data_IF_673225135317
#
_entry.id   IF_673225135317
#
_cell.length_a   1.000
_cell.length_b   1.000
_cell.length_c   1.000
_cell.angle_alpha   90.00
_cell.angle_beta   90.00
_cell.angle_gamma   90.00
#
_symmetry.space_group_name_H-M   'P 1'
#
loop_
_entity.id
_entity.type
_entity.pdbx_description
1 polymer ?
#
# COMPACT_ATOMS: atom_id res chain seq x y z
N UNK A 1 6.39 -13.95 -24.11
CA UNK A 1 6.01 -13.73 -22.69
C UNK A 1 4.08 -14.02 -23.10
N UNK A 2 3.66 -15.37 -22.83
CA UNK A 2 2.02 -15.68 -22.73
C UNK A 2 1.26 -15.15 -21.68
N UNK A 3 0.85 -13.53 -22.19
CA UNK A 3 0.00 -13.21 -20.70
C UNK A 3 -0.86 -14.01 -20.23
N UNK A 4 -0.67 -14.52 -19.24
CA UNK A 4 -1.43 -15.26 -18.26
C UNK A 4 -2.51 -14.23 -17.72
N UNK A 5 -3.86 -14.72 -18.43
CA UNK A 5 -5.13 -14.20 -18.58
C UNK A 5 -5.19 -14.53 -17.13
N UNK A 6 -5.78 -13.25 -15.79
CA UNK A 6 -6.32 -12.98 -14.65
C UNK A 6 -7.07 -13.74 -13.81
N UNK A 7 -6.72 -14.79 -13.37
CA UNK A 7 -7.92 -15.95 -12.89
C UNK A 7 -8.48 -15.32 -12.53
N UNK A 8 -9.84 -14.75 -12.89
CA UNK A 8 -11.54 -14.42 -11.75
C UNK A 8 -11.73 -15.45 -10.55
N UNK A 9 -11.57 -16.38 -10.72
CA UNK A 9 -12.39 -17.88 -9.96
C UNK A 9 -10.63 -17.35 -8.45
N UNK A 10 -9.66 -17.08 -8.21
CA UNK A 10 -8.51 -16.70 -7.55
C UNK A 10 -9.15 -15.32 -6.85
N UNK A 11 -10.29 -14.74 -7.15
CA UNK A 11 -10.25 -13.46 -6.63
C UNK A 11 -11.64 -13.86 -5.74
N UNK A 12 -12.26 -14.80 -6.61
CA UNK A 12 -13.93 -14.90 -5.83
C UNK A 12 -13.76 -15.10 -4.22
N UNK A 13 -14.39 -14.21 -3.86
CA UNK A 13 -14.68 -14.43 -2.11
C UNK A 13 -13.18 -14.07 -1.31
N UNK A 14 -12.33 -14.04 -1.93
CA UNK A 14 -10.95 -13.82 -1.49
C UNK A 14 -11.58 -12.49 -0.80
N UNK A 15 -10.39 -12.57 0.93
CA UNK A 15 -11.18 -11.06 2.02
C UNK A 15 -9.67 -10.62 1.45
N UNK A 16 -9.88 -9.12 1.03
CA UNK A 16 -8.90 -8.23 0.68
C UNK A 16 -8.55 -7.25 1.42
N UNK A 17 -7.81 -6.51 1.98
CA UNK A 17 -7.30 -5.09 2.57
C UNK A 17 -6.46 -4.37 1.68
N UNK A 18 -7.22 -3.30 1.36
CA UNK A 18 -6.68 -2.61 0.66
C UNK A 18 -6.39 -1.47 1.37
N UNK A 19 -5.07 -0.71 1.84
CA UNK A 19 -4.87 0.19 2.85
C UNK A 19 -4.61 1.19 1.29
N UNK A 20 -5.18 3.01 1.89
CA UNK A 20 -4.91 3.84 0.99
C UNK A 20 -6.39 3.93 -0.06
N UNK A 21 -7.10 3.14 0.40
CA UNK A 21 -8.38 2.82 -0.70
C UNK A 21 -9.34 4.18 -1.00
N UNK A 22 -9.25 5.33 -0.57
CA UNK A 22 -9.37 6.41 -1.13
C UNK A 22 -9.07 7.24 -1.58
N UNK A 23 -7.69 7.12 -2.33
CA UNK A 23 -6.49 7.88 -2.73
C UNK A 23 -6.89 6.93 -4.52
N UNK A 24 -5.86 7.54 -5.14
CA UNK A 24 -6.09 7.56 -6.98
C UNK A 24 -5.63 5.92 -6.94
N UNK A 25 -4.45 5.19 -6.81
CA UNK A 25 -4.30 3.81 -7.17
C UNK A 25 -4.76 2.92 -6.35
N UNK A 26 -5.31 3.05 -5.00
CA UNK A 26 -6.25 2.24 -3.89
C UNK A 26 -7.96 2.35 -4.48
N UNK A 27 -8.00 3.36 -4.94
CA UNK A 27 -9.31 3.82 -5.27
C UNK A 27 -9.82 2.68 -7.01
N UNK A 28 -9.12 2.90 -7.79
CA UNK A 28 -8.83 2.20 -8.81
C UNK A 28 -8.46 0.11 -8.83
N UNK A 29 -7.62 -0.01 -7.61
CA UNK A 29 -7.26 -0.99 -7.22
C UNK A 29 -8.49 -1.79 -6.47
N UNK A 30 -9.00 -0.60 -5.78
CA UNK A 30 -10.78 -1.52 -5.33
C UNK A 30 -11.59 -1.85 -5.95
N UNK A 31 -11.84 -0.88 -6.79
CA UNK A 31 -12.47 -1.21 -8.05
C UNK A 31 -12.64 -2.16 -8.87
N UNK A 32 -11.26 -2.45 -9.39
CA UNK A 32 -11.02 -3.87 -9.75
C UNK A 32 -10.67 -4.79 -9.39
N UNK A 33 -10.61 -5.22 -8.19
CA UNK A 33 -10.51 -6.64 -7.14
C UNK A 33 -11.97 -6.66 -6.86
N UNK A 34 -12.94 -5.64 -6.53
CA UNK A 34 -14.55 -5.99 -6.62
C UNK A 34 -14.94 -6.68 -7.98
N UNK A 35 -14.43 -5.97 -9.28
CA UNK A 35 -14.57 -6.24 -10.18
C UNK A 35 -14.73 -7.91 -10.55
N UNK A 36 -12.96 -8.02 -10.11
CA UNK A 36 -12.76 -9.64 -10.14
C UNK A 36 -13.31 -11.07 -8.81
N UNK A 37 -14.39 -10.41 -8.05
CA UNK A 37 -15.48 -10.66 -6.93
C UNK A 37 -14.54 -10.90 -5.82
N UNK A 38 -13.79 -10.06 -5.56
CA UNK A 38 -13.25 -10.10 -4.35
C UNK A 38 -13.75 -9.48 -3.02
N UNK A 39 -13.97 -9.77 -1.75
CA UNK A 39 -14.50 -9.37 -0.93
C UNK A 39 -13.44 -7.91 -0.07
N UNK A 40 -13.78 -6.79 -0.62
CA UNK A 40 -12.51 -5.65 -0.73
C UNK A 40 -12.90 -5.08 1.05
N UNK A 41 -11.68 -4.83 1.68
CA UNK A 41 -11.63 -4.12 2.44
C UNK A 41 -10.91 -2.85 2.29
N UNK A 42 -11.44 -1.23 2.87
CA UNK A 42 -10.39 -0.23 2.68
C UNK A 42 -10.09 -0.10 4.07
N UNK A 43 -8.89 0.61 4.59
CA UNK A 43 -8.62 1.35 5.49
C UNK A 43 -8.16 2.79 4.99
N UNK A 44 -7.94 3.87 4.87
CA UNK A 44 -7.08 5.53 5.23
C UNK A 44 -8.09 6.31 5.65
N UNK A 45 -7.69 7.31 5.20
CA UNK A 45 -8.27 8.50 5.89
C UNK A 45 -9.27 8.78 4.92
N UNK A 46 -10.16 10.10 5.31
CA UNK A 46 -10.99 10.15 4.46
C UNK A 46 -10.22 11.27 3.62
N UNK A 47 -11.04 11.39 2.47
CA UNK A 47 -10.81 12.37 1.33
C UNK A 47 -10.32 14.18 1.70
N UNK A 48 -9.88 14.67 1.18
CA UNK A 48 -9.66 16.05 1.94
C UNK A 48 -9.61 17.21 0.91
N UNK A 49 -9.54 16.35 -0.54
CA UNK A 49 -10.05 17.43 -1.86
C UNK A 49 -11.17 16.73 -2.50
N UNK A 50 -11.44 18.12 -3.15
CA UNK A 50 -12.84 17.84 -4.13
C UNK A 50 -12.63 18.34 -5.68
N UNK A 51 -12.37 17.71 -6.62
CA UNK A 51 -13.35 16.44 -6.90
C UNK A 51 -12.09 15.30 -6.52
N UNK A 52 -12.97 14.20 -6.32
CA UNK A 52 -11.66 13.29 -5.48
C UNK A 52 -12.74 11.19 -6.26
N UNK A 53 -11.54 10.59 -6.38
CA UNK A 53 -12.15 9.54 -6.99
C UNK A 53 -12.81 8.64 -5.73
N UNK A 54 -13.06 8.97 -5.09
CA UNK A 54 -13.35 8.07 -3.61
C UNK A 54 -15.01 8.33 -3.87
N UNK A 55 -15.27 9.36 -3.81
CA UNK A 55 -16.67 9.36 -4.25
C UNK A 55 -17.22 9.80 -5.14
N UNK A 56 -16.54 10.18 -6.57
CA UNK A 56 -16.88 10.50 -8.21
C UNK A 56 -17.17 8.93 -8.59
N UNK A 57 -16.24 7.48 -8.37
CA UNK A 57 -16.78 6.54 -8.74
C UNK A 57 -17.27 5.20 -7.19
N UNK A 58 -17.55 6.47 -6.55
CA UNK A 58 -18.71 5.38 -5.60
C UNK A 58 -18.25 4.40 -4.73
N UNK A 59 -16.34 4.50 -4.15
CA UNK A 59 -15.95 3.12 -4.07
C UNK A 59 -16.37 2.68 -3.08
N UNK A 60 -17.03 3.15 -1.42
CA UNK A 60 -17.91 3.18 -0.17
C UNK A 60 -19.01 2.28 -1.05
N UNK A 61 -19.77 2.07 -2.34
CA UNK A 61 -20.45 0.94 -2.51
C UNK A 61 -19.57 -0.43 -3.11
N UNK A 62 -18.81 -0.52 -3.08
CA UNK A 62 -17.51 -1.85 -3.71
C UNK A 62 -16.72 -2.13 -2.96
N UNK A 63 -16.91 -1.77 -1.66
CA UNK A 63 -16.18 -1.54 -0.38
C UNK A 63 -16.18 -1.88 1.00
N UNK A 64 -16.00 -2.42 2.13
CA UNK A 64 -16.44 -2.09 3.46
C UNK A 64 -15.10 -1.38 3.62
N UNK A 65 -15.77 0.14 3.47
CA UNK A 65 -14.44 1.54 3.94
C UNK A 65 -14.68 1.81 5.57
N UNK A 66 -13.24 1.72 5.77
CA UNK A 66 -13.16 2.43 7.51
C UNK A 66 -12.00 3.34 7.19
N UNK A 67 -12.33 4.38 8.05
CA UNK A 67 -11.70 5.74 8.06
C UNK A 67 -10.37 5.45 9.78
N UNK A 68 -9.33 5.06 9.29
CA UNK A 68 -8.39 5.06 10.58
C UNK A 68 -6.44 5.29 9.66
N UNK A 69 -6.06 6.10 10.38
CA UNK A 69 -5.06 6.69 10.42
C UNK A 69 -3.67 5.42 10.75
N UNK A 70 -3.40 5.06 9.71
CA UNK A 70 -2.23 3.89 9.72
C UNK A 70 -1.50 4.36 10.63
N UNK A 71 -0.84 5.83 11.38
CA UNK A 71 0.18 6.11 12.63
C UNK A 71 -0.87 5.41 13.71
N UNK A 72 -2.23 5.31 13.86
CA UNK A 72 -2.53 4.86 15.18
C UNK A 72 -2.93 3.42 14.88
N UNK A 73 -1.42 3.32 16.09
CA UNK A 73 -1.23 1.75 16.01
C UNK A 73 -2.49 0.69 16.96
N UNK A 74 -2.84 1.48 17.83
CA UNK A 74 -3.85 0.37 18.18
C UNK A 74 -5.51 0.47 17.71
N UNK A 75 -5.55 1.53 16.88
CA UNK A 75 -6.85 1.34 16.35
C UNK A 75 -6.81 0.48 14.88
N UNK A 76 -5.56 0.77 14.49
CA UNK A 76 -4.97 -0.02 12.67
C UNK A 76 -5.00 -1.75 13.20
N UNK A 77 -4.83 -2.09 14.47
CA UNK A 77 -4.35 -3.32 14.74
C UNK A 77 -5.41 -3.96 14.96
N UNK A 78 -6.81 -3.11 16.22
CA UNK A 78 -8.00 -3.71 16.44
C UNK A 78 -8.55 -4.15 15.16
N UNK A 79 -8.61 -3.19 14.25
CA UNK A 79 -9.12 -3.56 12.92
C UNK A 79 -9.07 -4.20 11.56
N UNK A 80 -7.44 -4.38 11.77
CA UNK A 80 -6.74 -5.27 11.03
C UNK A 80 -7.58 -7.12 11.79
N UNK A 81 -7.70 -6.82 12.90
CA UNK A 81 -7.90 -8.09 13.90
C UNK A 81 -9.51 -8.14 13.35
N UNK A 82 -10.21 -7.68 13.31
CA UNK A 82 -11.70 -7.69 13.03
C UNK A 82 -12.38 -7.92 11.53
N UNK A 83 -11.46 -7.33 10.34
CA UNK A 83 -11.63 -7.75 9.20
C UNK A 83 -10.59 -9.13 8.78
N UNK A 84 -9.90 -9.80 9.42
CA UNK A 84 -9.42 -10.79 9.01
C UNK A 84 -9.09 -11.18 7.66
N UNK A 85 -8.24 -9.97 6.79
CA UNK A 85 -7.85 -10.15 5.44
C UNK A 85 -7.08 -11.42 5.83
N UNK A 86 -7.25 -12.00 4.10
CA UNK A 86 -6.37 -13.13 3.18
C UNK A 86 -4.72 -12.22 2.88
N UNK A 87 -5.49 -11.32 1.77
CA UNK A 87 -4.57 -10.71 1.06
C UNK A 87 -4.46 -8.77 1.55
N UNK A 88 -3.29 -8.67 1.66
CA UNK A 88 -3.30 -7.11 1.92
C UNK A 88 -2.47 -6.53 0.59
N UNK A 89 -2.63 -5.60 0.69
CA UNK A 89 -2.29 -4.41 -0.58
C UNK A 89 -1.88 -3.11 0.32
N UNK A 90 -0.81 -3.01 0.57
CA UNK A 90 -0.21 -1.52 1.24
C UNK A 90 0.09 -0.32 0.80
N UNK A 91 -1.01 0.77 0.18
CA UNK A 91 -0.92 2.14 -0.46
C UNK A 91 -0.75 3.40 0.06
N UNK A 92 -1.30 3.05 1.15
CA UNK A 92 -1.83 4.46 2.24
C UNK A 92 0.06 5.17 2.33
N UNK A 93 -0.22 6.30 2.23
CA UNK A 93 1.86 7.00 2.46
C UNK A 93 0.93 8.64 2.40
N UNK A 94 2.04 9.11 2.86
CA UNK A 94 2.31 10.50 2.11
C UNK A 94 2.62 10.71 0.85
N UNK A 95 2.44 10.71 0.14
CA UNK A 95 2.75 10.38 -1.38
C UNK A 95 3.41 12.01 -1.90
N UNK A 96 3.38 12.98 -1.69
CA UNK A 96 3.64 14.54 -2.10
C UNK A 96 5.10 14.97 -1.13
N UNK A 97 5.97 15.11 -2.46
CA UNK A 97 7.59 15.23 -2.38
C UNK A 97 7.66 16.67 -1.67
N UNK A 98 6.48 17.63 -2.43
CA UNK A 98 6.94 18.90 -1.41
C UNK A 98 6.25 19.03 -0.21
N UNK A 99 5.37 18.25 -0.10
CA UNK A 99 4.87 17.85 1.23
C UNK A 99 5.76 17.82 2.10
N UNK A 100 6.67 16.69 2.05
CA UNK A 100 7.64 16.18 2.60
C UNK A 100 8.83 16.85 3.17
N UNK A 101 9.10 18.29 2.16
CA UNK A 101 9.82 18.94 2.70
C UNK A 101 9.82 20.06 3.84
N UNK A 102 7.94 20.42 3.89
CA UNK A 102 7.09 21.05 4.60
C UNK A 102 7.15 20.44 6.06
N UNK A 103 6.69 19.16 6.21
CA UNK A 103 6.43 18.44 7.06
C UNK A 103 7.09 16.87 7.21
N UNK A 104 8.33 16.78 7.62
CA UNK A 104 9.61 15.65 7.61
C UNK A 104 9.23 14.50 8.48
N UNK A 105 8.68 15.48 9.26
CA UNK A 105 8.06 14.49 10.67
C UNK A 105 7.13 13.45 10.64
N UNK A 106 6.09 14.02 9.46
CA UNK A 106 4.72 13.21 9.86
C UNK A 106 5.07 12.50 8.24
N UNK A 107 6.05 12.58 7.15
CA UNK A 107 6.38 11.66 6.21
C UNK A 107 6.47 10.55 7.07
N UNK A 108 7.79 10.64 7.66
CA UNK A 108 8.23 9.53 8.19
C UNK A 108 7.54 8.82 8.86
N UNK A 109 6.80 9.57 9.97
CA UNK A 109 5.65 8.89 10.69
C UNK A 109 4.79 8.33 9.85
N UNK A 110 4.26 8.62 8.99
CA UNK A 110 3.23 7.84 8.10
C UNK A 110 3.51 6.75 7.25
N UNK A 111 5.09 7.14 6.44
CA UNK A 111 5.25 6.61 5.46
C UNK A 111 6.13 5.23 6.15
N UNK A 112 6.91 5.31 7.07
CA UNK A 112 7.91 4.53 7.94
C UNK A 112 6.76 3.61 9.11
N UNK A 113 6.93 4.51 9.88
CA UNK A 113 5.78 3.98 11.16
C UNK A 113 4.54 3.14 11.04
N UNK A 114 3.41 3.96 9.81
CA UNK A 114 2.70 3.46 9.21
C UNK A 114 2.82 2.32 8.69
N UNK A 115 3.63 2.21 8.00
CA UNK A 115 4.07 0.67 7.45
C UNK A 115 4.61 -0.73 8.65
N UNK A 116 5.31 0.15 9.17
CA UNK A 116 5.66 -1.00 10.93
C UNK A 116 4.30 -1.30 11.74
N UNK A 117 3.57 -0.58 11.98
CA UNK A 117 2.47 -0.47 12.42
C UNK A 117 1.42 -1.63 11.71
N UNK A 118 1.24 -1.64 10.58
CA UNK A 118 0.63 -2.22 9.65
C UNK A 118 1.29 -3.87 9.67
N UNK A 119 2.46 -4.26 9.23
CA UNK A 119 3.42 -5.17 9.48
C UNK A 119 3.11 -6.22 10.60
N UNK A 120 3.48 -5.32 11.92
CA UNK A 120 3.42 -5.50 13.37
C UNK A 120 1.57 -6.51 13.54
N UNK A 121 0.43 -5.57 13.10
CA UNK A 121 -1.12 -6.06 13.48
C UNK A 121 -0.96 -7.07 12.37
N UNK A 122 -0.09 -7.71 11.05
CA UNK A 122 -0.55 -8.99 10.17
C UNK A 122 0.25 -10.05 11.19
N UNK A 123 1.09 -9.63 12.13
CA UNK A 123 1.69 -10.66 12.69
C UNK A 123 0.49 -11.75 13.91
N UNK A 124 0.17 -11.04 13.57
CA UNK A 124 -1.35 -10.78 14.73
C UNK A 124 -2.79 -11.94 14.32
N UNK A 125 -2.28 -12.05 13.02
CA UNK A 125 -3.64 -12.43 12.03
C UNK A 125 -3.52 -13.85 10.99
N UNK A 126 -3.85 -14.97 12.21
CA UNK A 126 -3.44 -15.91 10.89
C UNK A 126 -3.84 -16.53 9.49
N UNK A 127 -4.99 -15.57 9.74
CA UNK A 127 -5.87 -15.64 7.82
C UNK A 127 -4.70 -15.12 6.81
N UNK A 128 -4.41 -14.15 7.28
CA UNK A 128 -3.37 -13.52 6.14
C UNK A 128 -2.05 -14.51 5.59
N UNK A 129 -2.02 -14.26 3.83
CA UNK A 129 -1.35 -15.21 3.18
C UNK A 129 -0.36 -14.20 2.66
N UNK A 130 -0.72 -13.18 1.95
CA UNK A 130 0.08 -12.50 1.29
C UNK A 130 -0.08 -11.34 1.24
N UNK A 131 1.07 -9.88 1.30
CA UNK A 131 1.23 -8.59 1.97
C UNK A 131 1.99 -8.18 0.45
N UNK A 132 1.33 -7.35 -0.46
CA UNK A 132 2.14 -6.59 -1.28
C UNK A 132 2.31 -5.44 -1.09
N UNK A 133 3.10 -4.91 -0.46
CA UNK A 133 3.67 -3.33 0.14
C UNK A 133 4.19 -2.01 -1.26
N UNK A 134 3.60 -1.15 -1.33
CA UNK A 134 3.87 -0.36 -2.51
C UNK A 134 4.57 0.98 -1.76
N UNK A 135 5.47 0.78 -2.96
CA UNK A 135 6.28 1.86 -3.13
C UNK A 135 6.60 2.40 -4.00
N UNK A 136 8.05 3.08 -4.41
CA UNK A 136 8.27 3.74 -5.39
C UNK A 136 10.00 3.67 -6.20
N UNK A 137 10.20 4.02 -7.09
CA UNK A 137 11.24 3.84 -8.25
C UNK A 137 12.32 5.06 -7.37
N UNK A 138 11.86 5.90 -7.03
CA UNK A 138 12.36 6.61 -6.17
C UNK A 138 13.40 6.02 -4.71
N UNK A 139 12.98 4.86 -4.65
CA UNK A 139 13.94 4.64 -3.34
C UNK A 139 15.28 4.15 -3.25
N UNK A 140 15.87 3.82 -5.05
CA UNK A 140 17.19 3.83 -4.89
C UNK A 140 18.01 5.85 -4.97
N UNK A 141 18.88 4.62 -4.40
CA UNK A 141 19.96 5.71 -4.20
C UNK A 141 20.28 6.29 -6.18
N UNK A 142 20.07 7.80 -6.12
CA UNK A 142 20.06 8.42 -7.78
C UNK A 142 21.52 8.10 -8.11
N UNK A 143 22.51 7.36 -9.15
CA UNK A 143 23.80 7.71 -9.54
C UNK A 143 23.58 8.30 -10.95
N UNK A 144 22.33 8.72 -11.59
CA UNK A 144 22.23 9.25 -12.99
C UNK A 144 23.38 8.44 -14.19
N UNK A 145 23.01 7.04 -14.01
CA UNK A 145 24.03 6.18 -14.86
C UNK A 145 22.75 5.90 -15.94
N UNK A 146 23.41 5.35 -17.25
CA UNK A 146 22.66 4.99 -18.28
C UNK A 146 21.78 4.13 -18.23
N UNK A 147 21.66 3.26 -17.55
CA UNK A 147 21.00 1.98 -17.06
C UNK A 147 19.65 1.90 -16.45
N UNK A 148 18.71 1.48 -16.68
CA UNK A 148 17.40 1.03 -15.77
C UNK A 148 18.06 0.49 -13.86
N UNK A 149 17.69 0.97 -13.25
CA UNK A 149 17.79 0.24 -11.67
C UNK A 149 17.23 -0.81 -11.67
N UNK A 150 17.31 -1.78 -10.61
CA UNK A 150 17.22 -2.97 -10.30
C UNK A 150 17.27 -2.88 -9.20
N UNK A 151 16.33 -4.30 -8.59
CA UNK A 151 16.01 -4.53 -7.35
C UNK A 151 17.14 -4.98 -6.41
N UNK A 152 18.06 -5.14 -6.50
CA UNK A 152 19.58 -5.32 -6.02
C UNK A 152 20.04 -3.85 -5.83
N UNK A 153 19.89 -3.27 -6.71
CA UNK A 153 20.41 -1.53 -6.73
C UNK A 153 20.28 -0.79 -5.42
N UNK A 154 21.75 -0.12 -4.95
CA UNK A 154 21.19 0.32 -3.38
C UNK A 154 20.34 1.80 -3.28
N UNK A 155 19.54 1.24 -1.99
CA UNK A 155 18.54 1.86 -1.57
C UNK A 155 19.42 3.17 -1.17
N UNK A 156 18.32 4.51 -0.84
CA UNK A 156 18.83 5.64 -0.19
C UNK A 156 17.78 6.86 -0.81
N UNK A 157 17.76 7.60 -0.68
CA UNK A 157 16.84 8.56 -1.09
C UNK A 157 16.98 10.33 -0.83
N UNK A 158 17.16 11.01 -1.59
CA UNK A 158 17.64 12.21 -1.38
C UNK A 158 16.44 13.15 -0.87
N UNK A 159 15.65 13.45 -1.19
CA UNK A 159 14.53 14.02 -0.12
C UNK A 159 13.98 13.36 0.31
N UNK A 160 12.85 13.70 1.58
CA UNK A 160 12.26 13.44 2.56
C UNK A 160 11.61 12.27 2.06
N UNK A 161 10.88 12.37 1.56
CA UNK A 161 9.53 11.41 0.54
C UNK A 161 10.65 10.07 0.30
N UNK A 162 11.78 10.32 -0.55
CA UNK A 162 12.22 9.33 -1.25
C UNK A 162 12.95 8.41 -0.43
N UNK A 163 13.79 9.07 0.89
CA UNK A 163 14.45 8.46 1.94
C UNK A 163 13.58 7.68 2.91
N UNK A 164 11.99 8.41 3.37
CA UNK A 164 10.92 7.89 4.15
C UNK A 164 10.62 6.58 3.42
N UNK A 165 10.77 6.31 1.75
CA UNK A 165 10.07 5.24 1.06
C UNK A 165 11.45 3.96 1.04
N UNK A 166 12.66 4.18 0.99
CA UNK A 166 13.68 3.99 1.06
C UNK A 166 13.35 3.04 2.08
N UNK A 167 13.32 3.91 3.54
CA UNK A 167 13.48 3.26 4.82
C UNK A 167 12.10 2.50 5.43
N UNK A 168 11.11 2.38 4.41
CA UNK A 168 10.27 1.42 4.16
C UNK A 168 10.53 0.40 3.53
N UNK A 169 11.36 -0.16 2.63
CA UNK A 169 12.05 -0.97 1.57
C UNK A 169 12.46 -1.77 3.30
N UNK A 170 13.53 -1.15 3.69
CA UNK A 170 14.23 -2.01 4.64
C UNK A 170 13.03 -2.38 5.79
N UNK A 171 12.26 -1.68 6.07
CA UNK A 171 11.52 -2.45 7.10
C UNK A 171 10.93 -3.37 6.04
N UNK A 172 10.07 -3.22 5.50
CA UNK A 172 9.50 -4.42 5.05
C UNK A 172 10.51 -5.89 4.78
N UNK A 173 11.63 -5.63 4.38
CA UNK A 173 12.38 -6.72 4.18
C UNK A 173 12.98 -7.23 5.77
N UNK A 174 13.01 -6.93 6.57
CA UNK A 174 13.55 -6.79 8.04
C UNK A 174 12.33 -7.25 8.42
N UNK A 175 11.41 -7.29 8.38
CA UNK A 175 9.82 -7.63 8.94
C UNK A 175 9.28 -9.58 8.50
N UNK A 176 9.06 -9.09 7.09
CA UNK A 176 9.35 -10.99 5.89
C UNK A 176 10.38 -11.60 6.71
N UNK A 177 11.83 -11.18 6.59
CA UNK A 177 12.81 -11.82 7.38
C UNK A 177 13.04 -12.63 8.42
N UNK A 178 12.41 -11.50 9.52
CA UNK A 178 12.57 -11.98 11.02
C UNK A 178 11.22 -12.65 11.60
N UNK A 179 10.44 -12.29 10.91
CA UNK A 179 8.84 -12.57 11.58
C UNK A 179 8.02 -13.02 10.17
N UNK A 180 7.63 -12.74 9.81
CA UNK A 180 6.47 -13.19 8.97
C UNK A 180 6.87 -14.39 8.22
N UNK A 181 7.76 -14.45 7.19
CA UNK A 181 8.33 -15.97 6.29
C UNK A 181 7.80 -16.70 7.16
N UNK A 182 8.31 -17.27 8.59
CA UNK A 182 8.30 -17.79 9.77
C UNK A 182 6.87 -18.33 9.68
N UNK A 183 5.49 -17.32 9.91
CA UNK A 183 4.35 -17.74 9.83
C UNK A 183 3.88 -18.03 8.39
N UNK A 184 4.37 -18.00 7.51
CA UNK A 184 3.92 -18.56 6.29
C UNK A 184 2.91 -17.49 5.48
N UNK A 185 3.74 -16.08 5.90
CA UNK A 185 3.19 -15.11 5.23
C UNK A 185 4.31 -14.23 4.12
N UNK A 186 3.83 -14.59 3.14
CA UNK A 186 4.62 -13.94 1.65
C UNK A 186 4.45 -12.39 1.53
N UNK A 187 5.81 -11.58 1.95
CA UNK A 187 5.27 -10.87 1.87
C UNK A 187 6.42 -9.81 0.83
N UNK A 188 6.05 -8.74 -0.18
CA UNK A 188 6.76 -8.12 -0.87
C UNK A 188 6.80 -6.56 -1.42
N UNK A 189 7.86 -6.32 -1.65
CA UNK A 189 7.22 -4.77 -2.42
C UNK A 189 6.98 -4.40 -3.78
N UNK A 190 6.37 -3.43 -3.82
CA UNK A 190 6.20 -3.25 -5.34
C UNK A 190 6.47 -1.79 -5.62
N UNK A 191 7.69 -1.52 -6.43
CA UNK A 191 8.24 -0.09 -6.95
C UNK A 191 7.52 0.28 -7.63
N UNK A 192 6.81 0.70 -7.87
CA UNK A 192 5.77 1.47 -8.51
C UNK A 192 6.73 2.99 -9.04
N UNK A 193 7.15 3.51 -10.59
CA UNK A 193 7.29 4.25 -10.92
C UNK A 193 5.70 5.64 -10.79
N UNK A 194 5.34 6.43 -11.91
CA UNK A 194 4.65 7.07 -12.55
C UNK A 194 3.46 6.45 -12.58
N UNK A 195 2.19 5.88 -11.85
CA UNK A 195 0.96 5.22 -12.55
C UNK A 195 0.09 6.17 -13.02
N UNK A 196 -0.27 5.97 -14.58
CA UNK A 196 -1.13 6.70 -14.95
C UNK A 196 -2.26 6.18 -15.19
N UNK A 197 -3.77 6.75 -15.33
CA UNK A 197 -5.03 6.04 -15.30
C UNK A 197 -5.81 7.14 -15.77
N UNK A 198 -6.62 6.68 -16.88
CA UNK A 198 -7.76 7.96 -16.93
C UNK A 198 -8.46 8.50 -15.93
N UNK A 199 -8.63 9.80 -15.53
CA UNK A 199 -9.15 10.38 -14.68
C UNK A 199 -10.70 10.51 -15.46
N UNK A 200 -11.61 9.90 -14.62
CA UNK A 200 -13.15 9.75 -15.20
C UNK A 200 -13.11 11.10 -14.28
N UNK A 201 -13.60 12.03 -14.80
CA UNK A 201 -14.27 13.56 -14.55
C UNK A 201 -13.95 14.45 -15.53
N UNK A 202 -15.07 14.71 -16.11
CA UNK A 202 -15.55 16.14 -17.13
C UNK A 202 -16.54 16.30 -15.54
#
# INVERSE_FOLDING_TARGET
MTRKQLDRNFWRGKRVLVTGHTGFKGGWLTIWLNHLGAQVFGISLKPNNEPNLFELARINLVCDSHFCDIRDNEALSTLIKNLQPEIVFHLAAQPLVRHSYQMPSETYNTNVMGTVHLLDALRSVKCVKVGVMDTTDKVYSNKEWNRPYREEDTLGGHDPYSASKAASEIVIASFRNSFLSQQGIAIASARAGNVLAVAIGR
#
